data_IF_012295347594
#
_entry.id   IF_012295347594
#
_cell.length_a   1.000
_cell.length_b   1.000
_cell.length_c   1.000
_cell.angle_alpha   90.00
_cell.angle_beta   90.00
_cell.angle_gamma   90.00
#
_symmetry.space_group_name_H-M   'P 1'
#
loop_
_entity.id
_entity.type
_entity.pdbx_description
1 polymer ?
#
# COMPACT_ATOMS: atom_id res chain seq x y z
N UNK A 1 16.73 18.10 8.76
CA UNK A 1 15.82 18.42 9.25
C UNK A 1 14.91 17.29 10.01
N UNK A 2 14.23 17.30 10.61
CA UNK A 2 13.66 16.35 11.52
C UNK A 2 12.06 17.11 10.63
N UNK A 3 11.51 16.20 9.98
CA UNK A 3 9.79 16.68 9.71
C UNK A 3 8.65 17.11 10.92
N UNK A 4 7.80 17.93 10.57
CA UNK A 4 7.09 18.47 11.62
C UNK A 4 5.85 17.55 11.48
N UNK A 5 5.74 17.01 13.14
CA UNK A 5 4.59 15.99 13.13
C UNK A 5 3.20 16.19 13.44
N UNK A 6 2.68 15.97 12.58
CA UNK A 6 1.13 15.84 13.09
C UNK A 6 0.71 14.90 13.68
N UNK A 7 -0.68 15.48 14.39
CA UNK A 7 -1.27 14.68 15.45
C UNK A 7 -2.95 14.34 14.41
N UNK A 8 -3.70 13.76 14.87
CA UNK A 8 -4.97 13.79 14.53
C UNK A 8 -5.65 14.78 14.01
N UNK A 9 -5.67 16.19 14.66
CA UNK A 9 -6.65 17.35 14.69
C UNK A 9 -5.48 17.84 13.16
N UNK A 10 -4.92 17.81 12.67
CA UNK A 10 -3.72 18.07 12.03
C UNK A 10 -4.14 17.78 10.04
N UNK A 11 -5.17 16.76 10.03
CA UNK A 11 -5.60 15.81 9.14
C UNK A 11 -6.76 16.48 8.91
N UNK A 12 -6.89 16.54 7.28
CA UNK A 12 -8.19 16.90 6.64
C UNK A 12 -8.28 15.83 5.48
N UNK A 13 -9.41 15.57 5.43
CA UNK A 13 -10.45 14.77 4.47
C UNK A 13 -9.75 15.39 3.09
N UNK A 14 -9.19 14.40 2.34
CA UNK A 14 -8.63 15.03 1.05
C UNK A 14 -7.12 15.40 0.51
N UNK A 15 -6.44 15.14 1.92
CA UNK A 15 -4.72 14.97 1.89
C UNK A 15 -4.62 13.87 1.09
N UNK A 16 -2.97 14.59 0.33
CA UNK A 16 -2.57 13.38 0.00
C UNK A 16 -1.15 12.83 0.33
N UNK A 17 -0.90 11.81 -0.10
CA UNK A 17 0.53 11.29 0.13
C UNK A 17 1.13 10.39 -1.16
N UNK A 18 2.05 10.41 -1.38
CA UNK A 18 2.68 9.98 -2.71
C UNK A 18 3.90 8.74 -1.88
N UNK A 19 3.86 7.58 -2.30
CA UNK A 19 4.94 7.15 -2.56
C UNK A 19 5.83 6.91 -3.69
N UNK A 20 7.04 6.67 -3.66
CA UNK A 20 8.10 6.32 -5.03
C UNK A 20 7.62 5.08 -5.78
N UNK A 21 7.45 5.08 -6.84
CA UNK A 21 7.15 4.09 -8.26
C UNK A 21 8.41 3.13 -7.84
N UNK A 22 8.08 1.76 -8.06
CA UNK A 22 8.53 0.78 -8.22
C UNK A 22 8.72 -0.86 -9.16
N UNK A 23 9.31 -1.04 -10.00
CA UNK A 23 9.18 -1.91 -10.85
C UNK A 23 9.66 -3.05 -10.16
N UNK A 24 8.11 -3.91 -10.57
CA UNK A 24 8.41 -5.37 -10.13
C UNK A 24 9.21 -6.20 -11.13
N UNK A 25 10.33 -7.28 -10.25
CA UNK A 25 11.03 -8.29 -10.91
C UNK A 25 10.98 -9.44 -10.52
N UNK A 26 11.92 -10.04 -10.71
CA UNK A 26 11.91 -11.87 -10.20
C UNK A 26 12.25 -11.59 -8.94
N UNK A 27 13.02 -10.76 -8.46
CA UNK A 27 13.53 -10.93 -7.11
C UNK A 27 12.34 -10.73 -6.01
N UNK A 28 11.44 -9.44 -6.25
CA UNK A 28 10.17 -9.27 -5.62
C UNK A 28 9.44 -10.34 -5.34
N UNK A 29 9.12 -11.57 -6.71
CA UNK A 29 8.30 -12.70 -6.29
C UNK A 29 9.45 -13.93 -5.10
N UNK A 30 10.40 -13.74 -5.90
CA UNK A 30 11.28 -14.86 -5.00
C UNK A 30 11.14 -14.43 -3.58
N UNK A 31 11.77 -12.77 -2.78
CA UNK A 31 11.51 -12.88 -1.38
C UNK A 31 9.82 -12.71 -0.66
N UNK A 32 8.86 -12.69 -1.70
CA UNK A 32 7.09 -12.89 -1.48
C UNK A 32 6.77 -14.27 -1.28
N UNK A 33 7.60 -15.26 -1.77
CA UNK A 33 7.28 -16.90 -1.64
C UNK A 33 8.15 -17.21 -0.68
N UNK A 34 9.77 -16.63 -0.50
CA UNK A 34 10.72 -16.78 0.69
C UNK A 34 10.37 -16.44 1.88
N UNK A 35 9.30 -15.67 1.83
CA UNK A 35 8.52 -15.33 3.39
C UNK A 35 7.47 -15.85 3.78
N UNK A 36 6.50 -15.84 2.26
CA UNK A 36 4.73 -16.29 2.54
C UNK A 36 4.54 -18.30 2.50
N UNK A 37 5.82 -18.52 1.88
CA UNK A 37 6.05 -20.22 1.44
C UNK A 37 5.06 -19.80 0.16
N UNK A 38 4.43 -19.19 -0.35
CA UNK A 38 3.33 -19.21 -1.87
C UNK A 38 4.42 -18.92 -3.04
N UNK A 39 4.30 -20.73 -3.51
CA UNK A 39 4.99 -20.64 -4.50
C UNK A 39 4.44 -21.31 -5.90
N UNK A 40 3.27 -21.41 -6.10
CA UNK A 40 2.56 -21.56 -7.08
C UNK A 40 3.35 -21.15 -8.29
N UNK A 41 2.84 -22.25 -9.39
CA UNK A 41 3.76 -22.25 -10.64
C UNK A 41 3.54 -21.17 -11.44
N UNK A 42 2.01 -20.49 -11.12
CA UNK A 42 1.82 -19.23 -11.94
C UNK A 42 2.88 -17.83 -11.69
N UNK A 43 3.51 -17.90 -10.58
CA UNK A 43 4.24 -17.25 -10.03
C UNK A 43 5.90 -17.18 -10.93
N UNK A 44 6.32 -18.62 -11.07
CA UNK A 44 7.37 -18.77 -11.18
C UNK A 44 7.68 -19.41 -12.47
N UNK A 45 6.99 -19.95 -12.98
CA UNK A 45 7.26 -20.94 -14.09
C UNK A 45 6.61 -20.54 -15.51
N UNK A 46 7.41 -20.28 -16.27
CA UNK A 46 7.19 -19.42 -17.56
C UNK A 46 6.47 -20.27 -18.56
N UNK A 47 6.35 -21.38 -18.88
CA UNK A 47 5.91 -22.11 -19.26
C UNK A 47 5.03 -22.81 -18.74
N UNK A 48 4.47 -22.79 -17.40
CA UNK A 48 3.24 -23.11 -17.20
C UNK A 48 2.48 -21.86 -16.99
N UNK A 49 3.16 -20.25 -16.90
CA UNK A 49 1.98 -19.15 -17.18
C UNK A 49 1.47 -18.65 -18.69
N UNK A 50 2.68 -19.62 -19.65
CA UNK A 50 1.79 -19.11 -21.18
C UNK A 50 0.52 -19.85 -21.78
N UNK A 51 0.34 -21.03 -20.90
CA UNK A 51 -0.78 -22.21 -21.01
C UNK A 51 -2.55 -21.28 -19.77
N UNK A 52 -1.76 -19.84 -19.28
CA UNK A 52 -3.05 -19.38 -18.31
C UNK A 52 -3.87 -18.18 -19.16
N UNK A 53 -4.49 -18.13 -18.69
CA UNK A 53 -5.55 -16.89 -19.44
C UNK A 53 -4.34 -15.37 -19.87
N UNK A 54 -3.40 -15.35 -19.07
CA UNK A 54 -2.20 -14.33 -18.35
C UNK A 54 -1.31 -14.28 -19.65
N UNK A 55 -1.12 -15.49 -20.22
CA UNK A 55 0.10 -15.69 -21.41
C UNK A 55 1.75 -15.81 -20.73
N UNK A 56 1.58 -14.98 -19.24
CA UNK A 56 3.18 -14.68 -18.37
C UNK A 56 2.76 -14.80 -17.12
N UNK A 57 3.84 -14.92 -15.98
CA UNK A 57 3.95 -14.98 -14.98
C UNK A 57 3.23 -13.83 -14.43
N UNK A 58 2.46 -14.18 -13.04
CA UNK A 58 1.45 -12.92 -12.44
C UNK A 58 2.10 -12.76 -11.19
N UNK A 59 1.61 -11.32 -10.72
CA UNK A 59 1.84 -10.81 -9.68
C UNK A 59 1.03 -11.35 -8.15
N UNK A 60 1.91 -11.99 -7.12
CA UNK A 60 0.89 -11.97 -6.09
C UNK A 60 0.15 -11.05 -6.18
N UNK A 61 -1.26 -11.33 -5.51
CA UNK A 61 -1.97 -10.22 -5.46
C UNK A 61 -1.76 -10.04 -3.60
N UNK A 62 -0.94 -10.36 -2.55
CA UNK A 62 -0.73 -10.04 -1.03
C UNK A 62 0.68 -9.26 -1.70
N UNK A 63 1.35 -9.83 -2.60
CA UNK A 63 3.05 -8.76 -2.79
C UNK A 63 2.13 -7.70 -3.57
N UNK A 64 1.23 -7.23 -4.38
CA UNK A 64 0.91 -5.93 -4.78
C UNK A 64 -0.10 -5.17 -3.20
N UNK A 65 -0.50 -5.75 -2.52
CA UNK A 65 -1.20 -5.32 -0.81
C UNK A 65 -0.02 -4.61 -0.48
N UNK A 66 1.15 -5.64 -0.21
CA UNK A 66 2.16 -5.41 0.62
C UNK A 66 3.28 -3.85 -0.09
N UNK A 67 2.73 -3.48 -1.56
CA UNK A 67 3.73 -2.42 -1.90
C UNK A 67 2.73 -1.13 -1.87
N UNK A 68 1.65 -1.12 -1.06
CA UNK A 68 0.72 -0.06 -0.76
C UNK A 68 1.45 0.15 0.84
N UNK A 69 2.12 -0.39 1.26
CA UNK A 69 2.82 0.01 2.95
C UNK A 69 3.12 1.37 2.58
N UNK A 70 2.71 2.06 4.05
CA UNK A 70 2.79 3.42 4.00
C UNK A 70 4.38 3.79 4.17
N UNK A 71 5.39 3.03 4.82
CA UNK A 71 6.60 3.64 5.55
C UNK A 71 7.16 4.13 4.33
N UNK A 72 7.46 4.21 3.24
CA UNK A 72 8.25 4.89 2.43
C UNK A 72 7.78 6.10 1.55
N UNK A 73 6.10 6.31 2.38
CA UNK A 73 5.70 7.69 1.30
C UNK A 73 5.45 9.10 2.51
N UNK A 74 5.28 10.19 1.74
CA UNK A 74 4.84 11.71 2.20
C UNK A 74 4.39 11.67 3.50
N UNK A 75 3.77 10.78 3.85
CA UNK A 75 3.15 10.51 5.26
C UNK A 75 3.82 10.05 6.59
N UNK A 76 4.74 8.95 5.94
CA UNK A 76 5.30 8.02 7.41
C UNK A 76 6.26 9.07 8.03
N UNK A 77 7.26 9.91 7.38
CA UNK A 77 7.97 10.92 8.55
C UNK A 77 6.84 11.83 9.16
N UNK A 78 6.09 12.18 8.96
CA UNK A 78 5.12 13.07 9.77
C UNK A 78 4.32 12.38 10.93
N UNK A 79 3.95 11.33 10.46
CA UNK A 79 3.39 10.73 12.20
C UNK A 79 4.26 10.03 12.70
N UNK A 80 5.09 9.81 12.32
CA UNK A 80 6.78 9.18 13.27
C UNK A 80 6.04 9.02 14.68
N UNK A 81 5.33 10.19 15.65
CA UNK A 81 5.26 10.43 17.04
C UNK A 81 3.97 10.39 17.52
N UNK A 82 2.71 9.97 16.25
CA UNK A 82 1.38 10.01 16.53
C UNK A 82 0.86 8.91 16.66
N UNK A 83 1.63 8.32 15.12
CA UNK A 83 0.74 6.90 15.22
C UNK A 83 0.55 5.46 16.15
N UNK A 84 -0.41 5.34 16.21
CA UNK A 84 -0.59 4.28 17.40
C UNK A 84 -0.71 2.99 16.86
N UNK A 85 -1.57 2.63 16.21
CA UNK A 85 -1.86 1.29 15.19
C UNK A 85 -1.95 1.41 13.88
N UNK A 86 -1.40 0.45 12.79
CA UNK A 86 -1.80 0.12 11.71
C UNK A 86 -3.21 -1.35 11.77
N UNK A 87 -4.48 -0.85 11.95
CA UNK A 87 -5.75 -1.58 12.56
C UNK A 87 -6.74 -2.10 11.48
N UNK A 88 -6.59 -1.80 10.37
CA UNK A 88 -7.63 -2.58 9.11
C UNK A 88 -6.60 -2.10 7.85
N UNK A 89 -7.04 -3.18 7.20
CA UNK A 89 -6.76 -2.85 5.88
C UNK A 89 -7.80 -3.95 4.72
N UNK A 90 -8.13 -3.17 3.82
CA UNK A 90 -9.06 -3.89 2.54
C UNK A 90 -8.38 -3.74 1.14
N UNK A 91 -8.49 -4.88 0.47
CA UNK A 91 -8.03 -4.61 -0.87
C UNK A 91 -8.47 -5.46 -1.81
N UNK A 92 -9.15 -4.75 -3.25
CA UNK A 92 -9.84 -5.74 -4.03
C UNK A 92 -8.87 -5.35 -5.66
N UNK A 93 -8.82 -6.31 -6.10
CA UNK A 93 -7.55 -6.15 -7.09
C UNK A 93 -8.63 -5.88 -8.42
N UNK A 94 -7.87 -5.48 -9.02
CA UNK A 94 -9.27 -4.76 -10.00
C UNK A 94 -8.19 -5.19 -11.95
N UNK A 95 -6.51 -5.40 -11.78
CA UNK A 95 -6.09 -5.98 -12.77
C UNK A 95 -5.02 -6.76 -12.59
N UNK A 96 -4.54 -7.48 -13.54
CA UNK A 96 -3.37 -8.47 -13.44
C UNK A 96 -2.14 -7.55 -13.25
N UNK A 97 -0.85 -7.64 -12.54
CA UNK A 97 0.32 -6.81 -12.72
C UNK A 97 1.25 -8.14 -12.66
N UNK A 98 2.48 -7.68 -13.57
CA UNK A 98 3.47 -8.75 -14.18
C UNK A 98 4.54 -8.13 -13.66
N UNK A 99 5.67 -8.87 -14.07
CA UNK A 99 7.32 -8.57 -14.27
C UNK A 99 7.31 -7.23 -15.31
N UNK A 100 8.13 -6.66 -14.81
CA UNK A 100 8.48 -5.15 -15.63
C UNK A 100 7.72 -3.97 -15.33
N UNK A 101 6.27 -4.33 -15.02
CA UNK A 101 5.01 -3.16 -14.36
C UNK A 101 5.67 -2.21 -13.45
N UNK A 102 5.33 -1.07 -13.50
CA UNK A 102 6.16 -0.23 -12.90
C UNK A 102 4.90 -0.03 -11.93
N UNK A 103 4.48 -0.01 -10.52
CA UNK A 103 3.89 0.39 -9.68
C UNK A 103 4.01 1.90 -8.90
N UNK A 104 3.27 2.73 -8.84
CA UNK A 104 2.88 4.04 -8.08
C UNK A 104 2.04 4.06 -7.06
N UNK A 105 1.90 3.72 -5.69
CA UNK A 105 1.24 4.17 -5.02
C UNK A 105 0.68 5.31 -4.75
N UNK A 106 -0.76 5.49 -4.05
CA UNK A 106 -1.12 6.60 -3.85
C UNK A 106 -2.00 6.88 -2.47
N UNK A 107 -2.28 7.65 -1.84
CA UNK A 107 -2.63 7.52 -0.31
C UNK A 107 -3.49 8.52 -0.07
N UNK A 108 -5.07 8.55 0.45
CA UNK A 108 -5.82 10.03 0.30
C UNK A 108 -6.97 9.55 1.56
N UNK A 109 -6.71 10.94 2.17
CA UNK A 109 -7.43 10.71 3.30
C UNK A 109 -8.96 11.18 3.11
N UNK A 110 -9.63 10.01 3.47
CA UNK A 110 -11.40 9.69 2.81
C UNK A 110 -12.05 9.99 4.24
N UNK A 111 -11.71 9.38 5.35
CA UNK A 111 -12.44 9.58 6.59
C UNK A 111 -11.40 10.15 7.86
N UNK A 112 -11.69 10.77 9.13
CA UNK A 112 -11.54 11.18 9.84
C UNK A 112 -12.70 11.20 11.01
N UNK A 113 -12.26 10.35 12.14
CA UNK A 113 -13.44 9.76 13.13
C UNK A 113 -12.75 9.26 14.41
N UNK A 114 -13.18 10.85 15.30
CA UNK A 114 -12.81 10.78 17.06
C UNK A 114 -13.15 9.39 17.84
N UNK A 115 -12.45 8.90 18.01
CA UNK A 115 -12.31 7.63 18.93
C UNK A 115 -12.00 8.45 20.40
N UNK A 116 -12.34 7.30 21.86
CA UNK A 116 -11.96 7.84 23.07
C UNK A 116 -10.55 8.29 23.04
N UNK A 117 -9.73 7.47 22.93
CA UNK A 117 -8.45 7.65 23.20
C UNK A 117 -7.10 8.09 22.05
N UNK A 118 -7.84 8.19 20.78
CA UNK A 118 -7.18 8.49 19.45
C UNK A 118 -7.89 8.48 18.07
N UNK A 119 -7.98 8.86 16.82
CA UNK A 119 -8.15 9.51 15.99
C UNK A 119 -8.21 8.17 15.60
N UNK A 120 -9.36 7.63 14.34
CA UNK A 120 -9.30 6.40 13.38
C UNK A 120 -9.27 7.40 11.92
N UNK A 121 -7.94 7.33 11.74
CA UNK A 121 -7.92 7.81 9.86
C UNK A 121 -8.17 7.07 9.19
N UNK A 122 -8.73 7.34 7.43
CA UNK A 122 -8.96 6.61 6.92
C UNK A 122 -8.14 6.54 5.42
N UNK A 123 -7.49 5.93 4.92
CA UNK A 123 -6.97 6.26 3.85
C UNK A 123 -7.52 5.77 2.54
N UNK A 124 -8.04 5.95 1.76
CA UNK A 124 -8.41 5.82 0.50
C UNK A 124 -7.18 5.20 -0.09
N UNK A 125 -6.35 3.87 -0.65
CA UNK A 125 -5.37 3.35 -1.05
C UNK A 125 -5.26 3.16 -2.90
N UNK A 126 -4.69 3.55 -3.90
CA UNK A 126 -4.74 2.99 -4.83
C UNK A 126 -3.64 2.36 -5.36
N UNK A 127 -3.26 1.40 -6.61
CA UNK A 127 -1.94 1.13 -6.58
C UNK A 127 -2.25 0.85 -8.69
N UNK A 128 -0.96 2.08 -8.90
CA UNK A 128 -1.40 2.28 -10.53
C UNK A 128 -0.16 1.85 -11.28
N UNK A 129 -0.17 1.35 -12.42
CA UNK A 129 1.07 0.79 -13.61
C UNK A 129 1.44 2.06 -13.77
N UNK A 130 2.55 2.09 -15.01
CA UNK A 130 2.96 2.87 -15.68
C UNK A 130 2.22 3.59 -16.79
N UNK A 131 1.34 2.76 -17.06
CA UNK A 131 0.01 3.23 -18.65
C UNK A 131 -0.92 4.52 -17.32
N UNK A 132 -0.88 4.19 -16.49
CA UNK A 132 -2.35 5.19 -15.61
C UNK A 132 -3.50 4.65 -14.75
N UNK A 133 -3.28 3.02 -14.81
CA UNK A 133 -4.50 2.08 -15.30
C UNK A 133 -4.46 1.38 -13.59
N UNK A 134 -5.45 1.77 -12.58
CA UNK A 134 -5.49 0.75 -11.51
C UNK A 134 -5.47 -0.13 -11.62
N UNK A 135 -4.67 -1.09 -10.57
CA UNK A 135 -4.22 -2.74 -10.44
C UNK A 135 -4.79 -2.93 -9.22
N UNK A 136 -5.15 -2.20 -8.14
CA UNK A 136 -5.32 -2.40 -6.64
C UNK A 136 -5.98 -1.12 -6.31
N UNK A 137 -7.19 -1.63 -5.62
CA UNK A 137 -7.81 -0.07 -4.83
C UNK A 137 -8.57 -1.16 -3.75
N UNK A 138 -7.92 0.04 -2.22
CA UNK A 138 -8.26 -0.18 -0.96
C UNK A 138 -8.30 0.48 0.20
N UNK A 139 -8.67 0.57 1.00
CA UNK A 139 -8.18 1.30 2.67
C UNK A 139 -7.35 0.74 3.48
N UNK A 140 -6.51 1.95 4.20
CA UNK A 140 -5.65 1.52 5.24
C UNK A 140 -6.23 2.12 6.34
N UNK A 141 -6.84 1.72 7.38
CA UNK A 141 -7.05 2.04 8.97
C UNK A 141 -6.09 2.83 10.00
N UNK A 142 -5.77 3.78 10.28
CA UNK A 142 -4.74 4.21 11.40
C UNK A 142 -5.22 4.23 12.51
N UNK A 143 -4.91 4.28 14.22
CA UNK A 143 -5.45 4.87 14.83
C UNK A 143 -3.83 6.08 15.22
N UNK A 144 -4.48 7.60 15.08
CA UNK A 144 -3.65 8.52 15.38
C UNK A 144 -3.46 9.32 16.57
N UNK A 145 -2.44 9.54 17.33
CA UNK A 145 -2.73 10.11 18.73
C UNK A 145 -3.54 11.43 18.73
N UNK A 146 -4.03 12.15 19.29
CA UNK A 146 -4.22 13.45 19.71
C UNK A 146 -3.18 13.94 20.08
N UNK A 147 -3.01 15.51 19.57
CA UNK A 147 -1.94 16.06 20.24
C UNK A 147 -1.94 16.49 21.68
N UNK A 148 -0.47 16.08 22.26
CA UNK A 148 -0.85 16.17 23.66
C UNK A 148 -0.83 17.75 23.93
N UNK A 149 -1.80 17.45 25.35
CA UNK A 149 -1.85 18.75 26.06
C UNK A 149 -0.89 18.87 26.77
N UNK A 150 -0.12 20.17 26.56
CA UNK A 150 0.51 21.16 27.18
C UNK A 150 1.17 21.16 28.74
#
# INVERSE_FOLDING_TARGET
>A
MVAAQRWFEDFKVGDRFESPSKTLTDAHFLFFAGMTGDAHPIHYDDEYAKHTRYGRRLAHGLLLTSMTAVGASTLAPIIEASIVAFVEQTTRFSRPAFVGDTLKPRHEVTALERKRSAGLLTLRVTLENQRGETVLEGEHRYLIAYRPVA
#
